data_IF_394299500453
#
_entry.id   IF_394299500453
#
_cell.length_a   1.000
_cell.length_b   1.000
_cell.length_c   1.000
_cell.angle_alpha   90.00
_cell.angle_beta   90.00
_cell.angle_gamma   90.00
#
_symmetry.space_group_name_H-M   'P 1'
#
loop_
_entity.id
_entity.type
_entity.pdbx_description
1 polymer ?
#
# COMPACT_ATOMS: atom_id res chain seq x y z
N UNK A 1 -27.64 2.60 25.39
CA UNK A 1 -26.98 3.59 23.99
C UNK A 1 -25.83 4.54 24.42
N UNK A 2 -25.42 5.13 25.73
CA UNK A 2 -24.96 6.10 25.89
C UNK A 2 -23.55 6.24 24.92
N UNK A 3 -22.58 4.93 24.71
CA UNK A 3 -21.73 4.93 23.96
C UNK A 3 -21.70 4.18 22.95
N UNK A 4 -22.56 4.25 22.22
CA UNK A 4 -22.21 3.35 20.42
C UNK A 4 -21.95 4.82 19.82
N UNK A 5 -21.10 4.23 18.99
CA UNK A 5 -20.22 5.41 17.59
C UNK A 5 -21.01 4.59 16.44
N UNK A 6 -21.35 6.01 15.71
CA UNK A 6 -22.26 5.40 14.15
C UNK A 6 -21.18 6.61 13.26
N UNK A 7 -21.68 6.35 12.41
CA UNK A 7 -21.51 7.21 11.49
C UNK A 7 -20.27 7.98 10.87
N UNK A 8 -18.91 7.15 11.28
CA UNK A 8 -17.74 7.43 11.24
C UNK A 8 -17.05 7.06 9.71
N UNK A 9 -17.59 6.57 8.91
CA UNK A 9 -17.41 6.15 8.14
C UNK A 9 -15.81 5.77 7.81
N UNK A 10 -14.84 5.04 7.02
CA UNK A 10 -13.97 4.96 6.64
C UNK A 10 -12.62 5.47 7.68
N UNK A 11 -11.80 5.03 8.27
CA UNK A 11 -10.20 5.80 8.20
C UNK A 11 -9.68 6.53 6.83
N UNK A 12 -9.50 7.70 6.83
CA UNK A 12 -8.41 8.42 5.90
C UNK A 12 -7.42 7.59 5.34
N UNK A 13 -7.06 7.05 4.03
CA UNK A 13 -6.36 6.58 3.21
C UNK A 13 -4.93 6.80 3.55
N UNK A 14 -4.45 8.40 3.60
CA UNK A 14 -3.46 8.81 3.73
C UNK A 14 -3.03 8.55 4.98
N UNK A 15 -3.47 7.98 6.07
CA UNK A 15 -2.94 7.60 7.43
C UNK A 15 -2.23 5.73 6.90
N UNK A 16 -2.40 5.72 5.82
CA UNK A 16 -1.73 4.15 5.48
C UNK A 16 -0.69 4.45 4.55
N UNK A 17 -0.41 5.42 4.12
CA UNK A 17 0.41 5.26 2.93
C UNK A 17 2.10 5.58 3.35
N UNK A 18 2.77 4.69 2.45
CA UNK A 18 4.09 4.81 2.22
C UNK A 18 4.96 6.00 2.39
N UNK A 19 6.39 6.88 2.95
CA UNK A 19 6.57 8.06 3.08
C UNK A 19 6.58 8.19 1.33
N UNK A 20 7.44 7.77 0.83
CA UNK A 20 7.60 7.85 -0.30
C UNK A 20 6.27 8.01 -1.90
N UNK A 21 5.36 7.12 -1.51
CA UNK A 21 4.06 7.69 -2.15
C UNK A 21 3.16 9.14 -1.66
N UNK A 22 3.40 9.06 -0.46
CA UNK A 22 2.34 10.62 0.47
C UNK A 22 3.71 11.97 0.01
N UNK A 23 4.71 12.10 -0.27
CA UNK A 23 5.53 12.79 -0.81
C UNK A 23 5.73 13.67 -2.34
N UNK A 24 5.24 12.17 -2.64
CA UNK A 24 4.99 12.60 -4.39
C UNK A 24 3.45 11.87 -4.59
N UNK A 25 3.02 11.99 -3.60
CA UNK A 25 1.45 12.18 -4.64
C UNK A 25 0.74 13.06 -5.32
N UNK A 26 0.24 12.48 -6.43
CA UNK A 26 -0.27 13.14 -7.96
C UNK A 26 0.55 13.83 -8.43
N UNK A 27 1.98 13.31 -8.18
CA UNK A 27 3.36 14.00 -9.13
C UNK A 27 4.27 12.82 -9.96
N UNK A 28 3.32 11.63 -10.61
CA UNK A 28 4.12 11.14 -11.08
C UNK A 28 4.33 10.30 -12.60
N UNK A 29 5.48 10.53 -12.81
CA UNK A 29 5.96 10.95 -14.35
C UNK A 29 5.68 9.78 -15.33
N UNK A 30 5.81 8.63 -14.66
CA UNK A 30 5.93 7.44 -15.74
C UNK A 30 6.24 5.97 -14.68
N UNK A 31 5.78 5.21 -14.99
CA UNK A 31 6.11 3.55 -14.72
C UNK A 31 6.68 2.24 -15.44
N UNK A 32 7.71 1.80 -15.36
CA UNK A 32 7.73 0.37 -15.98
C UNK A 32 7.66 -0.90 -15.32
N UNK A 33 7.65 -1.96 -16.28
CA UNK A 33 7.85 -3.08 -16.24
C UNK A 33 8.92 -3.81 -16.11
N UNK A 34 9.34 -4.20 -14.98
CA UNK A 34 10.69 -4.19 -15.06
C UNK A 34 10.97 -6.00 -14.65
N UNK A 35 9.96 -6.28 -14.50
CA UNK A 35 10.02 -8.14 -14.82
C UNK A 35 8.48 -8.33 -14.33
N UNK A 36 8.01 -9.52 -14.27
CA UNK A 36 6.75 -10.13 -14.06
C UNK A 36 6.39 -9.80 -12.70
N UNK A 37 5.42 -8.98 -12.64
CA UNK A 37 4.80 -9.09 -10.93
C UNK A 37 5.81 -7.84 -10.48
N UNK A 38 6.67 -7.39 -11.24
CA UNK A 38 7.67 -6.21 -10.43
C UNK A 38 7.60 -4.55 -11.26
N UNK A 39 7.07 -3.65 -10.91
CA UNK A 39 6.75 -1.85 -11.31
C UNK A 39 7.60 -1.54 -10.46
N UNK A 40 7.94 -0.31 -11.54
CA UNK A 40 8.90 0.81 -10.83
C UNK A 40 8.24 2.16 -10.91
N UNK A 41 7.96 2.59 -10.57
CA UNK A 41 6.80 4.36 -10.46
C UNK A 41 8.28 5.34 -10.09
N UNK A 42 7.93 6.59 -11.08
CA UNK A 42 9.49 7.47 -10.68
C UNK A 42 8.71 8.60 -10.75
N UNK A 43 9.01 9.78 -9.50
CA UNK A 43 8.06 10.95 -9.39
C UNK A 43 9.04 12.32 -10.32
N UNK A 44 8.50 13.07 -10.35
CA UNK A 44 9.01 14.21 -10.69
C UNK A 44 10.41 15.16 -10.30
N UNK A 45 10.10 14.82 -8.66
CA UNK A 45 11.28 15.07 -7.92
C UNK A 45 12.47 13.77 -7.88
N UNK A 46 12.38 12.62 -8.75
CA UNK A 46 12.99 11.22 -9.02
C UNK A 46 12.88 10.78 -7.76
N UNK A 47 12.15 10.63 -7.02
CA UNK A 47 11.25 9.81 -5.95
C UNK A 47 10.83 8.37 -6.40
N UNK A 48 11.47 7.54 -6.59
CA UNK A 48 11.29 5.76 -7.08
C UNK A 48 10.52 4.99 -6.18
N UNK A 49 9.51 4.24 -6.50
CA UNK A 49 8.65 3.28 -5.77
C UNK A 49 8.52 2.18 -6.27
N UNK A 50 9.18 0.91 -5.86
CA UNK A 50 8.67 -0.81 -6.50
C UNK A 50 7.60 -1.34 -5.94
N UNK A 51 6.72 -1.81 -6.68
CA UNK A 51 5.67 -2.50 -6.68
C UNK A 51 5.59 -3.77 -6.37
N UNK A 52 6.20 -4.83 -5.87
CA UNK A 52 5.91 -6.44 -5.87
C UNK A 52 4.83 -6.68 -6.11
N UNK A 53 3.80 -7.30 -7.21
CA UNK A 53 2.75 -8.14 -6.71
C UNK A 53 3.17 -9.51 -6.80
N UNK A 54 2.14 -10.30 -5.84
CA UNK A 54 1.51 -11.89 -5.46
C UNK A 54 0.40 -11.83 -5.71
N UNK A 55 0.09 -13.23 -5.76
CA UNK A 55 -1.00 -13.78 -5.73
C UNK A 55 -1.46 -14.21 -4.47
N UNK A 56 -3.00 -13.28 -4.00
CA UNK A 56 -3.41 -14.03 -2.80
C UNK A 56 -4.79 -14.63 -3.24
N UNK A 57 -5.42 -15.74 -2.45
CA UNK A 57 -6.45 -16.28 -2.69
C UNK A 57 -7.98 -16.06 -1.86
N UNK A 58 -7.76 -14.63 -1.86
CA UNK A 58 -9.02 -13.69 -1.43
C UNK A 58 -9.90 -14.05 -0.25
N UNK A 59 -10.22 -15.16 -0.15
CA UNK A 59 -10.63 -15.79 1.27
C UNK A 59 -9.34 -16.09 1.70
N UNK A 60 -8.86 -15.95 2.44
CA UNK A 60 -7.80 -15.75 3.92
C UNK A 60 -8.13 -15.70 5.00
N UNK A 61 -6.86 -16.99 5.95
CA UNK A 61 -6.87 -16.97 7.14
C UNK A 61 -6.44 -15.69 8.01
N UNK A 62 -6.97 -15.52 8.90
CA UNK A 62 -6.24 -14.73 9.81
C UNK A 62 -4.35 -14.59 10.03
N UNK A 63 -4.01 -15.58 10.27
CA UNK A 63 -2.26 -16.59 10.01
C UNK A 63 -1.94 -15.46 9.01
N UNK A 64 -2.76 -16.08 7.96
CA UNK A 64 -1.95 -15.34 6.78
C UNK A 64 -1.81 -13.96 6.53
N UNK A 65 -3.10 -13.15 7.10
CA UNK A 65 -3.01 -11.60 6.93
C UNK A 65 -1.66 -11.35 7.83
N UNK A 66 -1.65 -11.98 8.96
CA UNK A 66 -0.35 -11.89 10.10
C UNK A 66 0.93 -11.93 9.43
N UNK A 67 1.06 -13.06 8.22
CA UNK A 67 2.28 -13.31 7.56
C UNK A 67 2.47 -12.39 6.45
N UNK A 68 1.50 -11.99 6.21
CA UNK A 68 1.62 -10.37 5.54
C UNK A 68 2.28 -9.16 6.15
N UNK A 69 1.55 -9.05 7.20
CA UNK A 69 2.12 -8.07 8.17
C UNK A 69 3.45 -7.98 8.14
N UNK A 70 3.84 -9.38 8.51
CA UNK A 70 5.59 -9.48 9.44
C UNK A 70 6.46 -9.46 8.06
N UNK A 71 6.00 -9.69 6.35
CA UNK A 71 7.13 -9.16 5.81
C UNK A 71 6.65 -7.54 5.05
N UNK A 72 5.56 -7.35 5.44
CA UNK A 72 5.76 -5.53 5.29
C UNK A 72 6.51 -4.63 6.28
N UNK A 73 7.08 -5.60 7.80
CA UNK A 73 7.14 -4.92 8.46
C UNK A 73 8.80 -5.02 8.37
N UNK A 74 9.08 -6.20 7.72
CA UNK A 74 10.48 -6.59 7.31
C UNK A 74 11.16 -6.14 6.37
N UNK A 75 10.44 -5.52 5.48
CA UNK A 75 11.17 -4.93 4.59
C UNK A 75 10.87 -3.45 3.58
#
# INVERSE_FOLDING_TARGET
MADRITDIGPPHFEQFLPPVIKENYGKWVYHEQLRKGVLKHVAEGGGAVYTVRAGGSRLMSIQKIRQICDLADKH
#
